data_IF_047680496738
#
_entry.id   IF_047680496738
#
_cell.length_a   1.000
_cell.length_b   1.000
_cell.length_c   1.000
_cell.angle_alpha   90.00
_cell.angle_beta   90.00
_cell.angle_gamma   90.00
#
_symmetry.space_group_name_H-M   'P 1'
#
loop_
_entity.id
_entity.type
_entity.pdbx_description
1 polymer ?
#
# COMPACT_ATOMS: atom_id res chain seq x y z
N UNK A 1 18.96 -7.36 -2.90
CA UNK A 1 18.84 -6.99 -3.00
C UNK A 1 18.35 -6.46 -3.61
N UNK A 2 18.00 -6.25 -4.01
CA UNK A 2 17.97 -5.92 -4.31
C UNK A 2 17.06 -5.09 -4.16
N UNK A 3 16.89 -4.76 -3.93
CA UNK A 3 16.30 -4.45 -4.26
C UNK A 3 15.66 -3.33 -5.01
N UNK A 4 14.98 -3.54 -5.44
CA UNK A 4 13.67 -3.42 -5.83
C UNK A 4 13.01 -2.50 -5.34
N UNK A 5 13.97 -1.56 -4.69
CA UNK A 5 13.23 -0.41 -4.14
C UNK A 5 12.57 0.24 -5.02
N UNK A 6 11.09 0.88 -5.41
CA UNK A 6 10.85 1.67 -6.31
C UNK A 6 9.69 0.72 -7.18
N UNK A 7 9.38 -0.68 -6.84
CA UNK A 7 8.84 -1.11 -7.71
C UNK A 7 7.77 -1.32 -6.81
N UNK A 8 6.49 -1.12 -7.26
CA UNK A 8 5.00 -1.57 -6.37
C UNK A 8 4.34 -2.78 -6.28
N UNK A 9 4.06 -3.16 -5.64
CA UNK A 9 3.42 -4.57 -5.09
C UNK A 9 2.06 -4.24 -5.07
N UNK A 10 1.02 -5.21 -5.81
CA UNK A 10 -0.11 -5.49 -6.40
C UNK A 10 -0.30 -5.32 -4.93
N UNK A 11 -1.84 -4.59 -5.09
CA UNK A 11 -2.81 -4.39 -3.79
C UNK A 11 -3.62 -5.65 -3.66
N UNK A 12 -3.49 -6.17 -2.59
CA UNK A 12 -4.73 -7.04 -2.72
C UNK A 12 -5.52 -7.17 -1.09
N UNK A 13 -6.44 -7.19 -0.44
CA UNK A 13 -7.07 -7.05 0.65
C UNK A 13 -6.53 -8.05 1.44
N UNK A 14 -5.93 -9.30 1.40
CA UNK A 14 -5.23 -10.08 2.06
C UNK A 14 -3.34 -9.77 1.87
N UNK A 15 -3.34 -9.29 1.61
CA UNK A 15 -2.01 -8.42 1.44
C UNK A 15 -1.02 -7.94 2.68
N UNK A 16 -0.06 -8.34 3.03
CA UNK A 16 0.58 -7.51 3.82
C UNK A 16 1.82 -6.43 3.34
N UNK A 17 1.54 -5.59 4.20
CA UNK A 17 2.27 -4.03 3.47
C UNK A 17 3.31 -3.28 4.72
N UNK A 18 4.79 -3.06 4.02
CA UNK A 18 5.28 -2.19 5.32
C UNK A 18 5.05 -0.70 4.71
N UNK A 19 5.31 -0.33 5.94
CA UNK A 19 5.29 1.44 5.76
C UNK A 19 6.44 1.99 4.87
N UNK A 20 5.64 2.63 3.88
CA UNK A 20 6.86 3.52 2.51
C UNK A 20 6.79 2.48 1.46
N UNK A 21 6.64 1.32 1.40
CA UNK A 21 6.71 0.07 0.19
C UNK A 21 5.53 1.11 -0.55
N UNK A 22 5.58 0.69 -2.19
CA UNK A 22 4.35 0.94 -3.23
C UNK A 22 4.10 -0.02 -3.26
N UNK A 23 2.17 0.49 -3.83
CA UNK A 23 1.37 -0.17 -4.16
C UNK A 23 0.68 0.16 -5.22
N UNK A 24 0.21 -0.98 -5.93
CA UNK A 24 -0.08 -0.70 -7.23
C UNK A 24 -1.87 -1.37 -7.43
N UNK A 25 -3.00 -0.49 -7.22
CA UNK A 25 -3.90 -0.42 -7.07
C UNK A 25 -4.72 -0.71 -8.74
N UNK A 26 -5.29 -1.32 -8.78
CA UNK A 26 -5.86 -1.41 -9.97
C UNK A 26 -7.53 -0.13 -10.38
N UNK A 27 -7.59 0.44 -8.91
CA UNK A 27 -8.31 1.71 -9.41
C UNK A 27 -7.53 2.87 -9.19
N UNK A 28 -6.81 2.93 -7.93
CA UNK A 28 -6.42 4.26 -7.57
C UNK A 28 -4.59 4.40 -8.23
N UNK A 29 -4.20 3.22 -8.97
CA UNK A 29 -2.95 3.65 -9.97
C UNK A 29 -2.05 3.58 -8.38
N UNK A 30 -0.57 3.80 -8.45
CA UNK A 30 0.46 3.54 -7.55
C UNK A 30 0.21 4.13 -6.41
N UNK A 31 0.51 3.87 -5.35
CA UNK A 31 0.03 4.68 -4.08
C UNK A 31 1.41 4.42 -3.34
N UNK A 32 1.70 4.74 -2.07
CA UNK A 32 2.89 4.65 -1.16
C UNK A 32 2.15 4.43 0.17
N UNK A 33 2.78 3.25 1.04
CA UNK A 33 1.99 3.01 2.27
C UNK A 33 2.54 4.13 3.39
N UNK A 34 1.58 4.92 4.26
CA UNK A 34 1.77 5.42 4.74
C UNK A 34 1.77 5.31 6.33
N UNK A 35 1.00 4.22 6.69
CA UNK A 35 0.72 4.01 7.98
C UNK A 35 -0.02 2.57 8.03
N UNK A 36 0.48 1.83 8.98
CA UNK A 36 -0.48 0.22 9.30
C UNK A 36 -0.99 0.74 9.85
N UNK A 37 -2.61 0.65 10.12
CA UNK A 37 -3.34 0.39 11.29
C UNK A 37 -4.10 -0.47 11.72
N UNK A 38 -3.59 -1.80 12.40
CA UNK A 38 -4.01 -3.15 12.62
C UNK A 38 -5.26 -2.72 13.08
N UNK A 39 -6.50 -4.02 13.07
CA UNK A 39 -5.58 -5.32 12.58
C UNK A 39 -5.87 -5.10 11.33
N UNK A 40 -6.46 -4.52 10.44
CA UNK A 40 -7.24 -4.67 9.04
C UNK A 40 -7.54 -3.32 8.11
N UNK A 41 -6.10 -2.42 8.53
CA UNK A 41 -6.61 -1.45 7.65
C UNK A 41 -4.68 -0.82 7.68
N UNK A 42 -5.03 0.32 6.26
CA UNK A 42 -3.57 0.43 5.99
C UNK A 42 -4.15 1.97 5.00
N UNK A 43 -3.24 3.08 5.16
CA UNK A 43 -3.47 4.57 4.75
C UNK A 43 -2.34 4.82 3.55
N UNK A 44 -2.87 4.64 2.65
CA UNK A 44 -1.88 4.87 1.38
C UNK A 44 -1.83 6.11 0.91
N UNK A 45 -1.03 6.69 0.74
CA UNK A 45 -1.15 7.90 -0.43
C UNK A 45 -0.88 7.47 -1.58
N UNK A 46 -2.07 8.07 -2.21
CA UNK A 46 -2.11 7.92 -4.09
C UNK A 46 -2.57 9.11 -4.53
N UNK A 47 -2.11 9.68 -5.90
CA UNK A 47 -2.23 10.83 -6.74
C UNK A 47 -3.24 11.59 -6.12
N UNK A 48 -4.41 11.13 -5.77
CA UNK A 48 -5.61 11.80 -5.54
C UNK A 48 -6.02 12.17 -3.96
N UNK A 49 -4.55 11.72 -2.89
CA UNK A 49 -5.05 11.78 -1.85
C UNK A 49 -4.45 10.46 -0.85
N UNK A 50 -4.91 10.71 0.05
CA UNK A 50 -5.22 9.37 1.21
C UNK A 50 -6.11 9.02 0.87
N UNK A 51 -5.69 7.65 0.92
CA UNK A 51 -7.12 6.60 1.28
C UNK A 51 -7.12 5.32 2.46
N UNK A 52 -7.71 4.82 3.03
CA UNK A 52 -7.77 4.35 3.96
C UNK A 52 -8.40 2.70 3.21
N UNK A 53 -7.66 1.44 3.27
CA UNK A 53 -7.79 0.51 2.47
C UNK A 53 -7.59 -1.04 3.63
N UNK A 54 -8.67 -1.91 3.15
CA UNK A 54 -8.00 -2.86 4.17
C UNK A 54 -7.11 -3.43 3.73
N UNK A 55 -6.44 -4.62 4.90
CA UNK A 55 -5.26 -5.41 4.77
C UNK A 55 -5.72 -6.33 5.70
N UNK A 56 -3.89 -7.14 5.59
CA UNK A 56 -3.98 -8.26 6.76
C UNK A 56 -2.42 -7.69 7.30
N UNK A 57 -2.56 -6.43 8.41
CA UNK A 57 -1.77 -6.34 9.04
C UNK A 57 -1.32 -7.11 10.52
#
# INVERSE_FOLDING_TARGET
>A
MAVTAGQPVAYTMNGTFAVRSLVEHPVFGVGVVLELLPPDKVDILFREGVKRLRCVC
#
